data_IF_611603346517
#
_entry.id   IF_611603346517
#
_cell.length_a   1.000
_cell.length_b   1.000
_cell.length_c   1.000
_cell.angle_alpha   90.00
_cell.angle_beta   90.00
_cell.angle_gamma   90.00
#
_symmetry.space_group_name_H-M   'P 1'
#
loop_
_entity.id
_entity.type
_entity.pdbx_description
1 polymer ?
#
# COMPACT_ATOMS: atom_id res chain seq x y z
N UNK A 1 44.44 -25.65 49.47
CA UNK A 1 45.13 -24.54 50.19
C UNK A 1 43.90 -23.17 49.36
N UNK A 2 43.25 -23.09 50.46
CA UNK A 2 42.63 -21.83 51.65
C UNK A 2 43.26 -20.75 50.80
N UNK A 3 42.20 -19.71 50.43
CA UNK A 3 42.52 -18.58 51.21
C UNK A 3 41.54 -17.41 50.07
N UNK A 4 40.37 -16.92 51.06
CA UNK A 4 40.28 -15.94 51.80
C UNK A 4 40.87 -14.65 51.35
N UNK A 5 40.10 -13.61 50.95
CA UNK A 5 40.34 -12.45 50.88
C UNK A 5 38.94 -11.70 50.17
N UNK A 6 38.43 -10.18 50.17
CA UNK A 6 38.03 -9.70 51.28
C UNK A 6 36.68 -8.53 50.87
N UNK A 7 36.29 -7.94 51.66
CA UNK A 7 34.92 -6.92 51.62
C UNK A 7 35.83 -6.24 50.75
N UNK A 8 34.92 -5.53 49.67
CA UNK A 8 35.11 -3.81 49.48
C UNK A 8 34.44 -3.47 48.57
N UNK A 9 33.52 -2.34 48.89
CA UNK A 9 32.70 -1.61 47.91
C UNK A 9 32.31 -1.96 46.88
N UNK A 10 31.06 -2.58 46.86
CA UNK A 10 30.25 -2.01 45.68
C UNK A 10 30.15 -0.32 45.45
N UNK A 11 30.66 -0.28 44.34
CA UNK A 11 30.39 1.43 43.97
C UNK A 11 29.48 1.85 43.05
N UNK A 12 28.48 2.44 43.38
CA UNK A 12 26.99 2.92 43.09
C UNK A 12 27.73 3.56 41.44
N UNK A 13 27.84 2.33 40.08
CA UNK A 13 27.98 2.36 38.93
C UNK A 13 27.16 3.32 38.35
N UNK A 14 26.65 4.28 38.37
CA UNK A 14 26.14 4.93 37.02
C UNK A 14 26.09 5.16 35.81
N UNK A 15 25.52 3.39 35.22
CA UNK A 15 25.90 3.64 33.81
C UNK A 15 24.81 4.46 33.19
N UNK A 16 25.24 5.91 32.63
CA UNK A 16 24.35 6.44 31.35
C UNK A 16 24.37 5.86 30.82
N UNK A 17 23.25 4.90 30.26
CA UNK A 17 22.87 4.84 29.07
C UNK A 17 22.30 5.60 27.77
N UNK A 18 23.37 5.55 27.13
CA UNK A 18 23.43 6.50 25.86
C UNK A 18 22.47 6.19 25.07
N UNK A 19 21.10 6.12 25.25
CA UNK A 19 19.92 5.36 24.05
C UNK A 19 19.94 6.68 23.12
N UNK A 20 20.88 6.38 22.30
CA UNK A 20 20.94 7.11 20.86
C UNK A 20 19.88 6.71 20.32
N UNK A 21 18.62 7.34 20.07
CA UNK A 21 17.49 7.68 19.37
C UNK A 21 18.12 7.56 17.51
N UNK A 22 18.42 6.47 16.71
CA UNK A 22 18.87 6.79 15.49
C UNK A 22 17.16 7.63 15.00
N UNK A 23 17.33 8.43 14.92
CA UNK A 23 16.17 9.17 14.00
C UNK A 23 16.44 9.18 12.68
N UNK A 24 15.96 7.76 12.03
CA UNK A 24 16.62 8.02 10.90
C UNK A 24 15.26 8.91 10.27
N UNK A 25 15.34 9.88 9.74
CA UNK A 25 14.03 10.47 8.86
C UNK A 25 14.00 9.20 7.61
N UNK A 26 12.59 8.88 7.93
CA UNK A 26 12.29 7.65 7.01
C UNK A 26 12.47 8.66 5.64
N UNK A 27 12.99 7.99 4.86
CA UNK A 27 13.11 8.53 3.20
C UNK A 27 11.88 8.10 2.29
N UNK A 28 10.97 9.31 3.01
CA UNK A 28 9.87 9.35 1.62
C UNK A 28 10.46 9.35 0.74
N UNK A 29 10.38 8.21 -0.05
CA UNK A 29 10.12 8.16 -1.67
C UNK A 29 8.75 8.86 -1.48
N UNK A 30 8.43 9.30 -2.42
CA UNK A 30 7.19 10.09 -2.89
C UNK A 30 6.57 9.02 -2.81
N UNK A 31 5.67 8.59 -2.17
CA UNK A 31 4.81 7.33 -2.50
C UNK A 31 3.85 7.75 -3.29
N UNK A 32 3.90 8.20 -4.64
CA UNK A 32 3.47 7.91 -5.92
C UNK A 32 2.43 6.99 -5.94
N UNK A 33 2.54 5.88 -5.03
CA UNK A 33 1.45 4.75 -5.04
C UNK A 33 -0.36 5.38 -4.73
N UNK A 34 -0.99 5.51 -5.42
CA UNK A 34 -2.44 6.17 -4.81
C UNK A 34 -2.79 5.24 -3.93
N UNK A 35 -2.57 5.84 -2.92
CA UNK A 35 -3.14 4.60 -1.25
C UNK A 35 -4.83 4.59 -1.64
N UNK A 36 -5.01 3.84 -2.35
CA UNK A 36 -6.95 3.31 -2.31
C UNK A 36 -7.18 2.89 -1.24
N UNK A 37 -8.16 3.21 -1.38
CA UNK A 37 -8.80 2.89 0.47
C UNK A 37 -9.52 1.41 -0.08
N UNK A 38 -8.68 0.79 0.41
CA UNK A 38 -9.41 -1.09 0.36
C UNK A 38 -10.31 -1.38 1.59
N UNK A 39 -11.50 -0.72 1.38
CA UNK A 39 -12.44 -0.57 1.72
C UNK A 39 -13.68 -2.00 1.07
N UNK A 40 -13.45 -3.01 2.13
CA UNK A 40 -14.69 -3.80 1.60
C UNK A 40 -15.87 -3.60 1.84
N UNK A 41 -16.93 -3.87 0.37
CA UNK A 41 -17.94 -3.49 0.06
C UNK A 41 -18.28 -1.93 -1.02
N UNK A 42 -17.04 -1.92 -1.91
CA UNK A 42 -17.36 -1.26 -2.68
C UNK A 42 -18.18 -1.47 -4.37
N UNK A 43 -19.22 -0.94 -4.76
CA UNK A 43 -20.06 -1.76 -5.44
C UNK A 43 -19.76 -1.07 -7.07
N UNK A 44 -20.32 -1.25 -8.09
CA UNK A 44 -20.29 -0.58 -9.63
C UNK A 44 -21.43 0.48 -9.23
N UNK A 45 -21.46 1.92 -9.66
CA UNK A 45 -21.92 2.49 -10.38
C UNK A 45 -23.18 2.22 -10.88
N UNK A 46 -23.96 2.93 -11.51
CA UNK A 46 -24.95 2.87 -12.18
C UNK A 46 -24.08 3.59 -13.85
N UNK A 47 -23.94 3.23 -14.73
CA UNK A 47 -23.65 3.68 -16.14
C UNK A 47 -23.40 2.57 -17.34
N UNK A 48 -22.66 3.35 -18.29
CA UNK A 48 -22.00 2.65 -19.32
C UNK A 48 -20.90 1.88 -19.30
N UNK A 49 -21.04 0.56 -19.05
CA UNK A 49 -19.49 -0.57 -18.94
C UNK A 49 -18.56 -0.63 -20.35
N UNK A 50 -17.83 -0.02 -19.33
CA UNK A 50 -16.32 0.04 -21.26
C UNK A 50 -15.41 -1.43 -20.61
N UNK A 51 -15.73 -2.35 -21.68
CA UNK A 51 -14.64 -3.59 -21.20
C UNK A 51 -12.94 -3.31 -21.89
N UNK A 52 -12.72 -3.97 -20.40
CA UNK A 52 -10.84 -3.77 -20.58
C UNK A 52 -10.28 -4.44 -22.08
N UNK A 53 -9.60 -3.93 -23.06
CA UNK A 53 -8.63 -4.81 -23.67
C UNK A 53 -8.15 -6.45 -23.06
N UNK A 54 -8.30 -7.57 -24.06
CA UNK A 54 -7.75 -8.67 -23.36
C UNK A 54 -6.17 -8.53 -23.73
N UNK A 55 -5.64 -8.97 -22.58
CA UNK A 55 -3.82 -8.58 -22.44
C UNK A 55 -3.75 -6.88 -21.97
N UNK A 56 -4.13 -6.06 -21.63
CA UNK A 56 -3.42 -5.01 -20.77
C UNK A 56 -2.23 -5.51 -19.83
N UNK A 57 -1.24 -5.27 -20.38
CA UNK A 57 0.65 -5.78 -19.53
C UNK A 57 0.57 -4.63 -18.35
N UNK A 58 0.34 -5.04 -17.67
CA UNK A 58 1.46 -4.68 -16.17
C UNK A 58 2.08 -3.39 -16.74
N UNK A 59 2.23 -3.36 -17.27
CA UNK A 59 3.60 -2.02 -17.64
C UNK A 59 2.92 -1.05 -18.44
N UNK A 60 1.59 -0.66 -18.53
CA UNK A 60 1.33 0.45 -19.05
C UNK A 60 1.76 1.15 -18.28
N UNK A 61 1.52 2.57 -19.09
CA UNK A 61 1.98 3.74 -18.16
C UNK A 61 1.24 4.89 -18.70
N UNK A 62 0.45 5.35 -17.60
CA UNK A 62 -0.59 5.60 -17.59
C UNK A 62 -0.33 7.44 -17.23
N UNK A 63 -1.38 8.66 -17.33
CA UNK A 63 -0.85 9.94 -16.62
C UNK A 63 -1.55 9.91 -15.81
N UNK A 64 -0.89 10.99 -14.88
CA UNK A 64 -1.57 10.87 -13.34
C UNK A 64 -2.97 12.03 -13.34
N UNK A 65 -3.27 12.23 -14.45
CA UNK A 65 -4.60 12.94 -14.67
C UNK A 65 -5.66 11.86 -13.76
N UNK A 66 -6.35 12.86 -12.36
CA UNK A 66 -7.64 12.21 -11.74
C UNK A 66 -8.98 12.16 -12.51
N UNK A 67 -9.40 11.04 -13.32
CA UNK A 67 -10.69 11.27 -14.27
C UNK A 67 -11.40 9.88 -13.39
N UNK A 68 -11.93 9.76 -12.31
CA UNK A 68 -12.02 8.31 -11.64
C UNK A 68 -13.19 7.41 -12.29
N UNK A 69 -12.91 6.06 -11.71
CA UNK A 69 -13.12 5.03 -12.84
C UNK A 69 -13.42 4.05 -11.66
N UNK A 70 -14.74 3.19 -11.86
CA UNK A 70 -15.03 2.24 -10.52
C UNK A 70 -14.87 0.78 -11.34
N UNK A 71 -13.73 0.50 -11.44
CA UNK A 71 -13.04 -0.73 -12.10
C UNK A 71 -13.91 -2.52 -11.36
N UNK A 72 -14.10 -2.78 -12.50
CA UNK A 72 -14.70 -4.03 -12.04
C UNK A 72 -13.77 -5.38 -12.13
N UNK A 73 -13.05 -6.28 -11.25
CA UNK A 73 -12.12 -7.45 -11.31
C UNK A 73 -12.68 -8.25 -10.92
N UNK A 74 -11.66 -9.43 -12.10
CA UNK A 74 -12.50 -10.70 -11.81
C UNK A 74 -11.24 -12.09 -11.04
N UNK A 75 -11.09 -12.43 -10.29
CA UNK A 75 -9.56 -13.32 -10.29
C UNK A 75 -10.69 -14.94 -9.89
N UNK A 76 -10.49 -15.66 -10.65
CA UNK A 76 -11.18 -16.72 -10.32
C UNK A 76 -12.91 -16.76 -10.81
N UNK A 77 -13.47 -17.01 -9.59
CA UNK A 77 -15.06 -16.70 -9.46
C UNK A 77 -15.33 -15.85 -8.34
N UNK A 78 -13.89 -14.71 -7.84
CA UNK A 78 -14.17 -13.73 -7.18
C UNK A 78 -14.28 -12.46 -7.72
N UNK A 79 -15.29 -11.37 -7.77
CA UNK A 79 -15.50 -10.56 -8.11
C UNK A 79 -15.53 -9.28 -7.17
N UNK A 80 -14.18 -8.34 -7.34
CA UNK A 80 -14.05 -6.96 -6.54
C UNK A 80 -14.22 -6.04 -7.70
N UNK A 81 -14.65 -4.68 -7.08
CA UNK A 81 -14.73 -3.35 -7.45
C UNK A 81 -13.61 -2.34 -6.14
N UNK A 82 -12.85 -1.95 -7.67
CA UNK A 82 -12.21 -0.56 -7.35
C UNK A 82 -11.77 0.84 -8.04
N UNK A 83 -11.71 1.63 -7.18
CA UNK A 83 -11.75 2.99 -8.11
C UNK A 83 -9.85 2.96 -8.40
N UNK A 84 -10.29 2.89 -9.92
CA UNK A 84 -8.78 3.57 -10.90
C UNK A 84 -8.49 5.33 -10.53
N UNK A 85 -7.21 5.80 -10.55
CA UNK A 85 -7.40 7.07 -10.62
C UNK A 85 -8.07 7.64 -12.06
N UNK A 86 -8.11 7.02 -13.64
CA UNK A 86 -8.53 7.04 -14.60
C UNK A 86 -8.61 5.89 -15.76
N UNK A 87 -9.40 5.89 -16.55
CA UNK A 87 -9.56 4.70 -17.51
C UNK A 87 -8.73 4.01 -18.37
N UNK A 88 -7.35 4.57 -17.99
CA UNK A 88 -5.95 3.68 -18.35
C UNK A 88 -5.68 3.49 -17.32
N UNK A 89 -5.43 3.30 -16.04
CA UNK A 89 -4.57 3.02 -15.03
C UNK A 89 -6.28 2.31 -14.39
N UNK A 90 -6.94 2.09 -14.93
CA UNK A 90 -8.15 0.85 -14.58
C UNK A 90 -7.57 -0.09 -15.15
N UNK A 91 -7.69 -0.53 -16.19
CA UNK A 91 -7.16 -1.76 -17.18
C UNK A 91 -5.63 -1.77 -16.94
N UNK A 92 -5.09 -1.19 -16.33
CA UNK A 92 -3.43 -2.00 -16.10
C UNK A 92 -3.21 -2.94 -15.46
N UNK A 93 -4.48 -3.63 -14.64
CA UNK A 93 -4.10 -5.16 -14.12
C UNK A 93 -5.02 -6.40 -15.04
N UNK A 94 -4.16 -7.20 -15.28
CA UNK A 94 -5.07 -8.45 -16.08
C UNK A 94 -5.90 -9.11 -14.94
N UNK A 95 -6.22 -8.78 -14.07
CA UNK A 95 -7.46 -9.28 -13.48
C UNK A 95 -8.59 -8.26 -13.96
N UNK A 96 -8.63 -7.24 -14.80
CA UNK A 96 -9.21 -6.32 -14.96
C UNK A 96 -10.27 -6.52 -15.99
N UNK A 97 -11.81 -6.91 -15.35
CA UNK A 97 -12.63 -6.58 -16.93
C UNK A 97 -13.00 -5.79 -17.52
N UNK A 98 -13.33 -4.33 -16.78
CA UNK A 98 -13.98 -3.21 -17.59
C UNK A 98 -14.24 -2.19 -16.26
N UNK A 99 -15.01 -1.30 -16.51
CA UNK A 99 -14.91 -0.18 -15.93
C UNK A 99 -16.10 0.95 -15.56
N UNK A 100 -16.71 1.20 -15.16
CA UNK A 100 -17.81 2.46 -15.16
C UNK A 100 -17.09 3.58 -14.72
N UNK A 101 -17.72 4.80 -15.56
CA UNK A 101 -17.02 6.47 -14.77
C UNK A 101 -17.82 6.84 -13.80
N UNK A 102 -16.69 7.23 -12.67
CA UNK A 102 -17.19 7.30 -11.62
C UNK A 102 -16.21 6.80 -10.19
N UNK A 103 -16.15 7.19 -9.40
CA UNK A 103 -15.86 6.32 -7.98
C UNK A 103 -16.21 5.01 -7.56
N UNK A 104 -16.19 3.92 -6.98
CA UNK A 104 -16.83 2.79 -6.53
C UNK A 104 -18.17 3.27 -5.49
N UNK A 105 -19.14 3.19 -5.66
CA UNK A 105 -20.13 3.59 -4.37
C UNK A 105 -19.71 2.28 -3.05
#
# INVERSE_FOLDING_TARGET
MINLLKSSLFGLTLTMALASCSYLPSSVTPDTTPTQPTNAQNSLPDGPFTQCPPASSADTMCTMQYDPVCVKTQVGSVISYRTAGNACSACGKPEAVGYVKGECN
#
